data_IF_174571963537
#
_entry.id   IF_174571963537
#
_cell.length_a   1.000
_cell.length_b   1.000
_cell.length_c   1.000
_cell.angle_alpha   90.00
_cell.angle_beta   90.00
_cell.angle_gamma   90.00
#
_symmetry.space_group_name_H-M   'P 1'
#
loop_
_entity.id
_entity.type
_entity.pdbx_description
1 polymer ?
#
# COMPACT_ATOMS: atom_id res chain seq x y z
N UNK A 1 54.03 -22.68 -24.32
CA UNK A 1 52.97 -23.17 -24.35
C UNK A 1 51.84 -22.30 -24.88
N UNK A 2 50.80 -22.65 -25.45
CA UNK A 2 49.67 -21.70 -26.20
C UNK A 2 48.91 -21.05 -25.45
N UNK A 3 48.53 -19.76 -25.29
CA UNK A 3 47.76 -19.39 -23.97
C UNK A 3 45.87 -19.54 -24.91
N UNK A 4 45.94 -20.25 -25.54
CA UNK A 4 44.63 -19.74 -26.69
C UNK A 4 43.38 -20.89 -26.34
N UNK A 5 44.14 -21.92 -25.20
CA UNK A 5 43.11 -23.78 -25.17
C UNK A 5 42.23 -23.62 -23.92
N UNK A 6 43.03 -22.07 -22.80
CA UNK A 6 42.77 -22.33 -21.58
C UNK A 6 41.29 -21.56 -21.36
N UNK A 7 41.29 -20.09 -22.57
CA UNK A 7 39.97 -19.26 -22.45
C UNK A 7 38.57 -19.99 -22.94
N UNK A 8 39.19 -21.30 -24.11
CA UNK A 8 37.44 -21.62 -24.67
C UNK A 8 37.07 -22.21 -24.11
N UNK A 9 37.72 -23.21 -22.83
CA UNK A 9 36.72 -24.19 -21.64
C UNK A 9 36.21 -23.33 -20.63
N UNK A 10 36.41 -21.92 -20.50
CA UNK A 10 35.45 -21.33 -19.42
C UNK A 10 34.49 -20.90 -20.04
N UNK A 11 34.73 -20.40 -21.10
CA UNK A 11 32.84 -19.67 -22.08
C UNK A 11 32.16 -20.85 -22.37
N UNK A 12 32.65 -22.00 -22.61
CA UNK A 12 31.66 -22.88 -22.65
C UNK A 12 30.93 -23.40 -21.39
N UNK A 13 31.59 -23.84 -19.85
CA UNK A 13 31.01 -23.82 -19.02
C UNK A 13 30.34 -22.55 -18.67
N UNK A 14 30.65 -21.68 -18.73
CA UNK A 14 29.23 -20.31 -18.34
C UNK A 14 28.01 -20.13 -19.20
N UNK A 15 27.96 -20.21 -20.37
CA UNK A 15 27.00 -20.42 -21.22
C UNK A 15 26.36 -21.52 -21.04
N UNK A 16 26.54 -22.64 -20.84
CA UNK A 16 25.58 -23.90 -20.17
C UNK A 16 24.74 -23.86 -18.81
N UNK A 17 25.59 -22.96 -17.40
CA UNK A 17 25.38 -22.59 -16.72
C UNK A 17 24.04 -20.96 -16.71
N UNK A 18 24.28 -20.67 -17.39
CA UNK A 18 23.72 -19.15 -17.93
C UNK A 18 22.18 -20.15 -18.54
N UNK A 19 22.28 -20.86 -18.99
CA UNK A 19 21.21 -21.88 -19.88
C UNK A 19 20.21 -22.56 -19.27
N UNK A 20 20.63 -23.01 -17.94
CA UNK A 20 20.16 -24.16 -17.07
C UNK A 20 19.56 -23.21 -15.86
N UNK A 21 20.22 -21.95 -15.38
CA UNK A 21 19.69 -21.18 -14.67
C UNK A 21 18.34 -20.34 -14.82
N UNK A 22 19.01 -19.85 -16.10
CA UNK A 22 17.05 -19.40 -17.23
C UNK A 22 15.91 -20.33 -17.07
N UNK A 23 16.39 -21.35 -17.61
CA UNK A 23 15.63 -22.80 -17.25
C UNK A 23 14.66 -23.08 -16.49
N UNK A 24 15.62 -22.90 -14.84
CA UNK A 24 15.49 -22.90 -13.82
C UNK A 24 14.23 -22.02 -12.83
N UNK A 25 14.50 -20.67 -13.65
CA UNK A 25 14.02 -19.76 -13.32
C UNK A 25 12.74 -19.03 -14.12
N UNK A 26 12.65 -20.01 -15.16
CA UNK A 26 11.06 -19.95 -15.73
C UNK A 26 10.28 -20.98 -15.33
N UNK A 27 10.52 -22.09 -14.84
CA UNK A 27 10.19 -23.08 -14.12
C UNK A 27 9.38 -22.56 -12.86
N UNK A 28 10.22 -21.84 -11.76
CA UNK A 28 9.98 -21.73 -10.79
C UNK A 28 9.19 -20.05 -10.99
N UNK A 29 8.78 -19.70 -12.28
CA UNK A 29 7.93 -18.29 -12.48
C UNK A 29 6.47 -18.89 -13.11
N UNK A 30 6.44 -20.27 -13.01
CA UNK A 30 4.80 -21.04 -13.16
C UNK A 30 3.78 -21.11 -12.08
N UNK A 31 4.24 -21.08 -10.90
CA UNK A 31 2.91 -21.80 -10.13
C UNK A 31 2.27 -20.19 -10.95
N UNK A 32 1.42 -20.75 -11.23
CA UNK A 32 -0.32 -19.90 -11.06
C UNK A 32 -0.97 -19.77 -9.91
N UNK A 33 -1.33 -18.60 -9.87
CA UNK A 33 -1.76 -17.92 -8.94
C UNK A 33 -3.14 -18.06 -9.18
N UNK A 34 -3.62 -19.08 -8.89
CA UNK A 34 -5.27 -19.70 -8.75
C UNK A 34 -5.58 -18.09 -7.91
N UNK A 35 -6.76 -17.53 -8.21
CA UNK A 35 -7.23 -16.60 -7.28
C UNK A 35 -8.66 -17.44 -6.30
N UNK A 36 -7.86 -17.32 -5.00
CA UNK A 36 -8.45 -18.79 -3.96
C UNK A 36 -9.37 -17.96 -3.29
N UNK A 37 -10.86 -18.57 -3.26
CA UNK A 37 -12.14 -17.63 -2.98
C UNK A 37 -12.02 -17.60 -1.70
N UNK A 38 -11.56 -16.41 -1.05
CA UNK A 38 -11.52 -15.97 0.05
C UNK A 38 -12.01 -14.88 0.95
N UNK A 39 -12.54 -14.54 2.17
CA UNK A 39 -13.33 -13.34 2.70
C UNK A 39 -11.95 -11.99 2.61
N UNK A 40 -10.92 -12.25 2.65
CA UNK A 40 -9.37 -11.35 2.11
C UNK A 40 -9.90 -10.75 1.26
N UNK A 41 -9.86 -11.68 0.22
CA UNK A 41 -10.02 -11.03 -1.30
C UNK A 41 -11.12 -10.13 -1.91
N UNK A 42 -12.00 -11.00 -0.85
CA UNK A 42 -13.55 -10.22 -0.95
C UNK A 42 -13.89 -9.33 -0.25
N UNK A 43 -13.23 -8.60 0.82
CA UNK A 43 -13.21 -7.41 1.28
C UNK A 43 -12.50 -6.31 0.28
N UNK A 44 -11.54 -6.84 -0.61
CA UNK A 44 -10.83 -5.73 -1.08
C UNK A 44 -11.61 -5.18 -2.28
N UNK A 45 -11.98 -6.17 -2.87
CA UNK A 45 -12.72 -5.65 -3.64
C UNK A 45 -14.33 -5.04 -3.45
N UNK A 46 -14.91 -5.89 -2.00
CA UNK A 46 -16.01 -4.70 -1.43
C UNK A 46 -15.54 -3.22 -1.29
N UNK A 47 -14.44 -3.32 -0.63
CA UNK A 47 -13.98 -1.54 -0.09
C UNK A 47 -13.66 -1.32 -1.79
N UNK A 48 -13.42 -1.28 -2.66
CA UNK A 48 -13.25 -1.00 -3.89
C UNK A 48 -14.62 -0.80 -4.56
N UNK A 49 -15.19 -1.68 -4.71
CA UNK A 49 -16.22 -1.13 -5.64
C UNK A 49 -17.45 -1.57 -5.28
N UNK A 50 -17.92 -2.27 -3.69
CA UNK A 50 -19.35 -2.24 -3.28
C UNK A 50 -19.42 -0.98 -2.58
N UNK A 51 -18.82 -0.70 -1.52
CA UNK A 51 -19.02 0.44 -0.28
C UNK A 51 -19.83 1.65 -0.62
N UNK A 52 -19.27 1.97 -1.41
CA UNK A 52 -20.25 3.32 -2.06
C UNK A 52 -21.30 3.03 -2.42
N UNK A 53 -22.10 2.08 -2.61
CA UNK A 53 -23.22 2.21 -2.47
C UNK A 53 -24.45 1.12 -1.59
N UNK A 54 -23.47 0.03 -0.97
CA UNK A 54 -24.15 -0.87 -0.22
C UNK A 54 -23.67 -1.04 0.87
N UNK A 55 -24.50 -1.09 2.52
CA UNK A 55 -23.62 -1.41 3.39
C UNK A 55 -24.76 -2.71 3.62
N UNK A 56 -23.53 -3.41 5.01
CA UNK A 56 -24.36 -4.35 5.17
C UNK A 56 -25.51 -4.38 6.20
N UNK A 57 -25.73 -3.76 7.05
CA UNK A 57 -27.28 -3.53 7.81
C UNK A 57 -27.95 -2.60 7.82
N UNK A 58 -27.56 -1.57 6.73
CA UNK A 58 -28.07 -0.16 6.57
C UNK A 58 -28.54 0.04 5.16
N UNK A 59 -29.50 0.62 4.62
CA UNK A 59 -29.55 1.42 3.26
C UNK A 59 -28.85 2.01 3.14
N UNK A 60 -28.57 2.60 1.77
CA UNK A 60 -27.58 3.35 1.43
C UNK A 60 -28.25 3.85 0.14
N UNK A 61 -27.73 4.01 -1.03
CA UNK A 61 -27.78 4.33 -2.34
C UNK A 61 -28.81 2.69 -3.11
N UNK A 62 -28.20 1.46 -2.73
CA UNK A 62 -28.49 0.31 -2.69
C UNK A 62 -29.20 -0.27 -1.73
N UNK A 63 -30.02 -0.85 -1.48
CA UNK A 63 -30.64 -2.03 -0.50
C UNK A 63 -29.26 -2.67 0.68
N UNK A 64 -29.43 -3.00 2.29
CA UNK A 64 -28.38 -3.90 3.28
C UNK A 64 -28.10 -4.95 2.24
N UNK A 65 -27.35 -5.39 2.60
CA UNK A 65 -26.64 -6.77 2.24
C UNK A 65 -26.40 -7.99 2.61
N UNK A 66 -26.49 -7.89 4.65
CA UNK A 66 -27.16 -8.64 5.36
C UNK A 66 -27.55 -9.82 4.93
N UNK A 67 -26.87 -11.11 5.42
CA UNK A 67 -27.88 -11.96 4.81
C UNK A 67 -28.05 -12.20 3.14
N UNK A 68 -27.81 -11.80 2.13
CA UNK A 68 -28.34 -11.48 1.50
C UNK A 68 -27.93 -13.22 0.64
N UNK A 69 -27.39 -13.89 0.74
CA UNK A 69 -27.37 -15.64 0.97
C UNK A 69 -28.46 -16.14 0.74
N UNK A 70 -29.16 -15.39 2.14
CA UNK A 70 -30.41 -16.34 2.25
C UNK A 70 -31.53 -15.72 1.47
N UNK A 71 -31.43 -14.66 1.31
CA UNK A 71 -32.82 -14.06 0.31
C UNK A 71 -32.87 -14.61 -0.91
N UNK A 72 -31.86 -14.82 -1.68
CA UNK A 72 -31.60 -14.99 -3.51
C UNK A 72 -30.17 -16.03 -3.24
N UNK A 73 -30.41 -16.95 -4.22
CA UNK A 73 -29.44 -17.95 -4.70
C UNK A 73 -28.00 -17.66 -5.16
N UNK A 74 -27.14 -18.46 -5.09
CA UNK A 74 -25.14 -17.62 -5.29
C UNK A 74 -25.96 -17.55 -6.81
N UNK A 75 -26.23 -18.34 -7.57
CA UNK A 75 -26.23 -18.28 -9.24
C UNK A 75 -26.61 -16.58 -9.61
N UNK A 76 -28.12 -16.25 -9.04
CA UNK A 76 -28.92 -15.28 -9.39
C UNK A 76 -27.67 -14.30 -9.05
N UNK A 77 -26.90 -14.15 -7.59
CA UNK A 77 -26.17 -13.47 -7.62
C UNK A 77 -25.17 -12.91 -7.85
N UNK A 78 -24.44 -13.99 -8.71
CA UNK A 78 -23.45 -14.10 -9.82
C UNK A 78 -23.69 -13.59 -10.62
N UNK A 79 -24.72 -13.22 -11.57
CA UNK A 79 -25.86 -13.14 -12.70
C UNK A 79 -26.09 -11.65 -12.63
N UNK A 80 -26.35 -11.04 -11.23
CA UNK A 80 -26.70 -10.05 -10.88
C UNK A 80 -25.63 -8.91 -10.62
N UNK A 81 -24.61 -8.93 -9.98
CA UNK A 81 -23.54 -8.59 -9.70
C UNK A 81 -22.72 -8.40 -11.45
N UNK A 82 -22.47 -9.19 -12.13
CA UNK A 82 -21.96 -9.61 -13.36
C UNK A 82 -22.52 -8.16 -14.05
N UNK A 83 -23.99 -8.45 -14.39
CA UNK A 83 -24.45 -7.87 -15.09
C UNK A 83 -25.82 -8.00 -15.23
N UNK A 84 -26.68 -6.60 -14.32
CA UNK A 84 -27.51 -6.53 -13.29
C UNK A 84 -28.71 -6.07 -15.03
N UNK A 85 -28.05 -5.11 -15.62
CA UNK A 85 -28.68 -4.72 -16.84
C UNK A 85 -29.31 -5.97 -17.72
N UNK A 86 -28.63 -6.79 -18.21
CA UNK A 86 -28.74 -8.07 -18.85
C UNK A 86 -29.95 -8.96 -18.35
N UNK A 87 -29.56 -8.85 -16.60
CA UNK A 87 -30.37 -9.95 -16.23
C UNK A 87 -31.90 -9.21 -16.29
N UNK A 88 -32.20 -7.99 -15.96
CA UNK A 88 -33.29 -7.09 -16.21
C UNK A 88 -34.20 -7.63 -17.67
N UNK A 89 -32.67 -6.95 -18.89
CA UNK A 89 -33.20 -7.42 -20.21
C UNK A 89 -34.00 -8.90 -20.43
N UNK A 90 -33.40 -10.02 -19.65
CA UNK A 90 -34.21 -11.37 -19.92
C UNK A 90 -35.26 -11.36 -19.34
N UNK A 91 -35.90 -10.53 -18.53
CA UNK A 91 -37.16 -10.36 -17.84
C UNK A 91 -37.40 -11.21 -16.85
N UNK A 92 -36.59 -10.84 -16.00
CA UNK A 92 -36.29 -11.71 -14.26
C UNK A 92 -36.92 -10.61 -13.55
N UNK A 93 -37.90 -11.18 -13.30
CA UNK A 93 -38.54 -10.14 -12.42
C UNK A 93 -38.27 -9.59 -10.89
N UNK A 94 -37.19 -10.32 -10.23
CA UNK A 94 -36.63 -10.14 -8.99
C UNK A 94 -36.14 -8.76 -9.39
N UNK A 95 -34.84 -8.88 -10.65
CA UNK A 95 -34.09 -7.88 -10.95
C UNK A 95 -34.78 -6.70 -11.41
N UNK A 96 -35.99 -6.50 -12.16
CA UNK A 96 -37.26 -5.65 -12.31
C UNK A 96 -37.50 -4.76 -10.84
N UNK A 97 -37.91 -5.75 -10.48
CA UNK A 97 -38.56 -5.05 -8.98
C UNK A 97 -37.37 -4.29 -8.02
N UNK A 98 -36.35 -5.15 -7.71
CA UNK A 98 -35.62 -4.17 -6.88
C UNK A 98 -34.98 -3.41 -7.54
N UNK A 99 -34.89 -2.80 -9.22
CA UNK A 99 -34.65 -1.61 -9.63
C UNK A 99 -35.67 -0.49 -9.61
N UNK A 100 -37.06 -0.83 -9.63
CA UNK A 100 -38.08 -0.46 -9.56
C UNK A 100 -38.09 0.50 -8.05
N UNK A 101 -37.83 -0.16 -7.05
CA UNK A 101 -37.96 -0.11 -5.60
C UNK A 101 -36.91 1.37 -5.68
N UNK A 102 -35.60 0.74 -6.05
CA UNK A 102 -34.23 1.61 -5.97
C UNK A 102 -34.07 3.11 -6.61
N UNK A 103 -35.48 3.34 -7.32
CA UNK A 103 -35.61 4.37 -7.98
C UNK A 103 -35.23 4.55 -9.37
N UNK A 104 -35.07 3.15 -9.64
CA UNK A 104 -34.37 2.79 -11.15
C UNK A 104 -33.19 3.56 -11.17
N UNK A 105 -32.31 2.93 -10.44
CA UNK A 105 -30.44 3.90 -10.01
C UNK A 105 -29.82 2.48 -10.65
N UNK A 106 -28.86 2.59 -11.33
CA UNK A 106 -28.02 0.96 -11.79
C UNK A 106 -27.19 0.74 -11.20
N UNK A 107 -26.97 -0.21 -10.81
CA UNK A 107 -25.53 -1.17 -10.52
C UNK A 107 -24.99 -1.42 -11.53
N UNK A 108 -22.91 -0.80 -11.57
CA UNK A 108 -22.22 -0.66 -12.17
C UNK A 108 -22.38 -2.09 -13.13
N UNK A 109 -22.13 -2.38 -14.09
CA UNK A 109 -21.56 -3.82 -14.53
C UNK A 109 -20.25 -4.58 -14.74
N UNK A 110 -20.18 -5.37 -13.98
CA UNK A 110 -18.26 -5.81 -13.10
C UNK A 110 -18.12 -7.13 -14.21
N UNK A 111 -18.12 -6.87 -15.75
CA UNK A 111 -18.02 -7.80 -16.75
C UNK A 111 -16.18 -8.46 -16.65
N UNK A 112 -15.24 -7.52 -15.70
CA UNK A 112 -14.07 -7.92 -15.31
C UNK A 112 -14.04 -8.86 -14.31
N UNK A 113 -15.00 -9.06 -13.40
CA UNK A 113 -14.57 -10.20 -12.43
C UNK A 113 -14.64 -11.59 -13.03
N UNK A 114 -14.00 -12.28 -12.73
CA UNK A 114 -14.46 -14.27 -12.41
C UNK A 114 -15.70 -14.77 -11.65
N UNK A 115 -16.10 -15.49 -11.38
CA UNK A 115 -16.65 -16.03 -10.42
C UNK A 115 -16.35 -15.96 -9.21
N UNK A 116 -15.16 -16.61 -9.57
CA UNK A 116 -14.49 -16.99 -8.07
C UNK A 116 -14.11 -15.27 -7.16
N UNK A 117 -13.97 -14.24 -7.86
CA UNK A 117 -13.79 -12.87 -7.65
C UNK A 117 -15.62 -12.57 -7.22
N UNK A 118 -16.46 -12.68 -7.13
CA UNK A 118 -17.94 -12.35 -7.33
C UNK A 118 -18.36 -13.35 -6.07
N UNK A 119 -17.33 -14.56 -5.67
CA UNK A 119 -17.72 -15.79 -4.94
C UNK A 119 -16.98 -15.34 -3.55
N UNK A 120 -15.84 -14.56 -4.06
CA UNK A 120 -14.98 -14.09 -2.80
C UNK A 120 -16.03 -12.94 -2.30
N UNK A 121 -16.37 -12.21 -2.74
CA UNK A 121 -17.25 -10.89 -2.65
C UNK A 121 -18.57 -11.10 -1.41
N UNK A 122 -18.81 -12.31 -1.95
CA UNK A 122 -20.54 -12.62 -1.19
C UNK A 122 -19.83 -13.41 0.24
N UNK A 123 -18.78 -14.48 0.06
CA UNK A 123 -18.46 -14.73 1.68
C UNK A 123 -18.08 -14.31 2.16
N UNK A 124 -17.10 -12.76 1.75
CA UNK A 124 -16.79 -11.59 3.19
C UNK A 124 -18.29 -10.86 3.20
N UNK A 125 -19.32 -11.09 2.90
CA UNK A 125 -20.65 -10.31 2.87
C UNK A 125 -21.50 -11.48 4.01
N UNK A 126 -21.44 -12.48 4.11
CA UNK A 126 -21.90 -13.65 4.44
C UNK A 126 -21.07 -13.57 5.85
N UNK A 127 -19.68 -13.22 6.43
CA UNK A 127 -18.85 -13.54 7.37
C UNK A 127 -19.44 -12.47 7.93
N UNK A 128 -19.43 -10.91 7.56
CA UNK A 128 -19.83 -9.69 7.93
C UNK A 128 -21.48 -9.19 8.28
N UNK A 129 -22.24 -10.30 7.87
CA UNK A 129 -23.80 -10.49 8.14
C UNK A 129 -23.90 -11.06 9.39
N UNK A 130 -23.14 -12.54 9.53
CA UNK A 130 -23.01 -13.46 11.08
C UNK A 130 -22.17 -12.65 12.26
N UNK A 131 -21.25 -11.46 12.22
CA UNK A 131 -21.15 -10.91 12.89
C UNK A 131 -21.94 -9.97 13.56
N UNK A 132 -21.82 -9.76 15.06
CA UNK A 132 -22.62 -8.96 16.18
C UNK A 132 -22.94 -7.24 15.38
N UNK A 133 -24.26 -7.27 15.57
CA UNK A 133 -24.94 -5.86 14.97
C UNK A 133 -24.32 -4.27 15.68
N UNK A 134 -23.09 -4.52 16.73
CA UNK A 134 -22.45 -3.52 17.09
C UNK A 134 -21.06 -3.08 17.04
N UNK A 135 -20.85 -3.89 16.28
CA UNK A 135 -19.83 -3.43 15.20
C UNK A 135 -20.14 -2.22 14.18
N UNK A 136 -19.97 -0.91 14.49
CA UNK A 136 -19.39 -0.56 13.47
C UNK A 136 -19.38 -1.00 12.17
N UNK A 137 -19.44 -1.04 11.32
CA UNK A 137 -18.53 -1.64 9.93
C UNK A 137 -17.60 -0.14 10.52
N UNK A 138 -16.22 -0.51 11.06
CA UNK A 138 -15.29 0.10 10.64
C UNK A 138 -15.00 0.46 9.24
N UNK A 139 -16.00 2.15 8.96
CA UNK A 139 -15.29 2.68 8.50
C UNK A 139 -13.73 2.49 9.06
N UNK A 140 -13.07 1.80 7.96
CA UNK A 140 -11.66 1.95 8.40
C UNK A 140 -11.31 3.26 8.73
N UNK A 141 -9.89 3.37 9.73
CA UNK A 141 -9.71 4.54 9.84
C UNK A 141 -8.92 4.98 8.14
N UNK A 142 -9.55 6.14 8.10
CA UNK A 142 -9.56 7.19 6.80
C UNK A 142 -8.14 6.57 6.35
N UNK A 143 -8.31 5.66 4.94
CA UNK A 143 -7.04 5.15 4.93
C UNK A 143 -5.49 6.05 5.26
N UNK A 144 -5.08 5.00 6.02
CA UNK A 144 -3.62 5.25 6.34
C UNK A 144 -2.82 5.49 4.88
N UNK A 145 -2.94 6.92 4.66
CA UNK A 145 -1.88 7.91 4.08
C UNK A 145 -0.86 8.20 5.41
N UNK A 146 -0.16 7.16 5.12
CA UNK A 146 1.23 6.89 6.60
C UNK A 146 0.37 5.97 7.51
N UNK A 147 0.56 4.59 7.10
CA UNK A 147 1.27 3.38 8.23
C UNK A 147 1.72 4.17 9.17
N UNK A 148 2.09 4.79 10.01
CA UNK A 148 2.84 4.94 11.18
C UNK A 148 3.40 3.71 11.19
N UNK A 149 4.71 4.19 11.48
CA UNK A 149 5.85 3.51 11.91
C UNK A 149 6.01 2.27 12.14
N UNK A 150 6.03 1.77 11.17
CA UNK A 150 7.06 0.42 11.14
C UNK A 150 8.01 0.49 10.13
N UNK A 151 9.34 1.10 10.35
CA UNK A 151 10.34 0.70 9.10
C UNK A 151 10.19 -0.18 8.22
N UNK A 152 9.70 0.12 7.17
CA UNK A 152 9.81 -0.74 6.13
C UNK A 152 10.69 -1.68 6.06
N UNK A 153 10.27 -3.34 5.55
CA UNK A 153 11.58 -4.20 5.33
C UNK A 153 12.87 -3.79 4.19
N UNK A 154 11.59 -2.74 3.83
CA UNK A 154 12.35 -1.97 2.66
C UNK A 154 13.69 -1.10 3.03
N UNK A 155 13.00 0.01 4.38
CA UNK A 155 14.07 1.17 4.91
C UNK A 155 15.11 0.35 5.61
N UNK A 156 14.83 -0.43 6.44
CA UNK A 156 15.91 -1.19 6.86
C UNK A 156 16.97 -2.47 5.96
N UNK A 157 16.53 -2.65 4.65
CA UNK A 157 17.19 -3.08 4.12
C UNK A 157 17.67 -1.94 2.96
N UNK A 158 17.34 -0.73 3.04
CA UNK A 158 18.10 0.21 2.16
C UNK A 158 19.25 0.83 3.22
N UNK A 159 18.44 1.13 4.57
CA UNK A 159 20.08 1.66 5.86
C UNK A 159 20.99 0.32 5.74
N UNK A 160 21.27 -0.89 5.38
CA UNK A 160 21.71 -2.02 5.64
C UNK A 160 22.47 -1.41 4.29
N UNK A 161 22.32 -1.58 3.08
CA UNK A 161 22.56 -1.41 1.83
C UNK A 161 23.71 -0.42 2.03
N UNK A 162 23.53 0.76 2.29
CA UNK A 162 24.06 2.16 2.34
C UNK A 162 25.62 1.73 3.40
N UNK A 163 24.82 1.09 4.73
CA UNK A 163 25.99 0.78 5.67
C UNK A 163 27.19 0.15 4.76
N UNK A 164 26.82 -0.82 4.40
CA UNK A 164 27.75 -1.87 3.35
C UNK A 164 28.67 -1.37 2.55
N UNK A 165 27.75 -0.16 1.52
CA UNK A 165 28.65 0.55 0.52
C UNK A 165 29.66 1.71 1.45
N UNK A 166 29.11 2.42 2.43
CA UNK A 166 30.14 3.09 3.11
C UNK A 166 31.07 2.50 3.78
N UNK A 167 30.98 1.16 3.93
CA UNK A 167 31.98 -0.07 4.60
C UNK A 167 33.11 -0.05 3.33
N UNK A 168 32.31 -0.70 2.29
CA UNK A 168 33.33 -0.36 0.95
C UNK A 168 33.94 0.45 0.34
N UNK A 169 33.25 1.26 0.45
CA UNK A 169 34.17 2.73 0.40
C UNK A 169 35.42 3.25 1.07
N UNK A 170 35.04 3.12 2.42
CA UNK A 170 35.89 3.25 3.39
C UNK A 170 37.45 2.24 2.93
N UNK A 171 37.16 1.29 2.77
CA UNK A 171 38.17 0.10 2.57
C UNK A 171 39.05 0.50 1.48
N UNK A 172 38.07 0.25 0.39
CA UNK A 172 38.55 0.96 -1.09
C UNK A 172 39.48 2.07 -1.12
N UNK A 173 39.21 3.50 -0.34
CA UNK A 173 39.58 4.53 -0.18
C UNK A 173 41.12 4.08 0.92
N UNK A 174 40.61 3.19 2.05
CA UNK A 174 42.35 2.74 2.65
C UNK A 174 43.08 2.37 1.71
N UNK A 175 43.26 1.48 1.03
CA UNK A 175 44.01 0.74 -0.02
C UNK A 175 44.56 1.28 -1.02
N UNK A 176 43.46 2.44 -2.15
CA UNK A 176 43.87 3.16 -2.84
C UNK A 176 44.88 4.23 -2.37
N UNK A 177 44.52 4.67 -1.25
CA UNK A 177 45.49 5.74 -0.48
C UNK A 177 46.99 5.16 -0.12
N UNK A 178 46.98 3.95 0.14
CA UNK A 178 48.66 3.02 0.66
C UNK A 178 48.95 3.01 -0.84
N UNK A 179 48.14 2.28 -1.83
CA UNK A 179 48.69 1.69 -3.18
C UNK A 179 49.47 3.45 -3.55
N UNK A 180 48.98 4.70 -3.51
CA UNK A 180 49.18 5.73 -4.03
C UNK A 180 50.36 5.81 -3.37
N UNK A 181 50.60 6.21 -1.91
CA UNK A 181 51.58 6.68 -1.23
C UNK A 181 53.04 5.80 -1.83
N UNK A 182 52.58 4.45 -1.68
CA UNK A 182 53.89 3.20 -2.28
C UNK A 182 54.62 3.92 -3.57
N UNK A 183 53.28 4.27 -4.97
CA UNK A 183 54.23 4.41 -6.01
C UNK A 183 54.68 5.88 -6.17
N UNK A 184 54.56 6.90 -5.28
CA UNK A 184 54.94 8.09 -4.90
C UNK A 184 55.95 8.19 -3.81
N UNK A 185 56.83 7.02 -3.36
CA UNK A 185 57.78 6.54 -2.97
C UNK A 185 57.28 7.99 -1.49
N UNK A 186 56.19 8.24 -0.83
CA UNK A 186 56.09 8.71 0.42
C UNK A 186 55.77 7.63 1.48
N UNK A 187 56.20 8.29 3.14
CA UNK A 187 56.00 7.29 3.70
C UNK A 187 54.71 6.67 3.71
N UNK A 188 54.46 6.00 4.22
CA UNK A 188 52.81 5.09 4.35
C UNK A 188 51.98 6.13 5.75
N UNK A 189 51.30 6.47 5.30
CA UNK A 189 50.71 6.80 6.39
C UNK A 189 50.00 6.11 7.72
N UNK A 190 50.06 7.13 8.48
CA UNK A 190 50.01 6.16 10.30
C UNK A 190 48.83 5.44 10.37
N UNK A 191 48.35 4.44 10.50
CA UNK A 191 47.41 4.05 10.86
C UNK A 191 46.77 4.25 12.21
N UNK A 192 45.84 5.69 12.00
CA UNK A 192 45.11 5.63 13.46
C UNK A 192 44.23 5.30 13.85
N UNK A 193 43.91 4.70 15.27
CA UNK A 193 42.91 3.51 15.73
C UNK A 193 41.40 4.17 15.42
N UNK A 194 40.41 3.33 15.17
CA UNK A 194 39.08 4.16 14.69
C UNK A 194 38.76 4.76 15.71
N UNK A 195 38.92 4.53 16.88
CA UNK A 195 38.63 5.22 17.76
C UNK A 195 38.92 6.63 17.79
N UNK A 196 39.52 7.41 16.83
CA UNK A 196 40.64 8.37 16.63
C UNK A 196 39.64 9.10 15.78
N UNK A 197 39.55 8.55 14.83
CA UNK A 197 38.91 8.56 13.62
C UNK A 197 37.19 9.04 14.13
N UNK A 198 36.87 8.41 14.89
CA UNK A 198 35.46 8.68 15.74
C UNK A 198 35.07 9.87 16.53
N UNK A 199 36.44 10.46 16.77
CA UNK A 199 36.57 11.73 17.56
C UNK A 199 37.21 12.69 16.36
N UNK A 200 37.53 12.65 15.28
CA UNK A 200 38.06 13.29 14.61
C UNK A 200 37.10 14.90 14.68
N UNK A 201 37.42 15.83 14.21
CA UNK A 201 36.64 17.32 14.31
C UNK A 201 35.76 17.17 13.29
N UNK A 202 35.65 16.34 12.23
CA UNK A 202 34.70 16.19 10.79
C UNK A 202 33.07 15.19 11.33
N UNK A 203 33.92 14.35 12.18
CA UNK A 203 32.76 13.17 12.45
C UNK A 203 32.23 13.92 13.70
N UNK A 204 32.95 14.92 14.56
CA UNK A 204 32.20 15.25 15.76
C UNK A 204 31.10 16.40 14.79
N UNK A 205 31.38 17.53 14.20
CA UNK A 205 30.86 18.19 13.15
C UNK A 205 29.45 17.24 12.64
N UNK A 206 29.73 15.89 11.88
CA UNK A 206 28.29 15.22 11.34
C UNK A 206 28.03 14.79 12.06
N UNK A 207 27.80 14.77 13.51
CA UNK A 207 27.16 13.71 14.78
C UNK A 207 26.58 14.92 15.31
N UNK A 208 26.75 16.12 15.49
CA UNK A 208 26.43 17.49 15.96
C UNK A 208 25.05 17.80 14.98
N UNK A 209 25.74 17.65 14.06
CA UNK A 209 24.02 18.07 12.25
C UNK A 209 23.34 16.62 12.76
N UNK A 210 23.48 15.76 12.85
CA UNK A 210 22.75 14.21 12.84
C UNK A 210 21.87 14.42 13.82
N UNK A 211 22.62 14.98 15.45
CA UNK A 211 21.89 15.19 16.37
C UNK A 211 20.30 16.08 16.55
N UNK A 212 21.48 17.67 16.03
CA UNK A 212 20.05 18.72 15.51
C UNK A 212 19.15 18.35 14.71
N UNK A 213 19.37 17.39 13.77
CA UNK A 213 18.64 16.82 12.91
C UNK A 213 17.54 15.41 13.47
N UNK A 214 17.73 14.88 14.43
CA UNK A 214 16.97 13.78 15.41
C UNK A 214 16.53 14.15 16.22
N UNK A 215 16.81 15.41 16.81
CA UNK A 215 16.34 16.41 17.50
C UNK A 215 14.92 17.13 17.50
N UNK A 216 15.08 18.07 16.06
CA UNK A 216 13.68 18.33 15.74
C UNK A 216 13.20 17.58 14.80
N UNK A 217 13.25 16.19 14.56
CA UNK A 217 12.92 15.03 13.94
C UNK A 217 11.48 14.80 15.02
N UNK A 218 12.15 14.74 15.91
CA UNK A 218 11.25 14.04 17.71
C UNK A 218 10.59 15.21 18.60
N UNK A 219 10.78 16.19 17.88
CA UNK A 219 10.02 17.64 18.65
C UNK A 219 9.26 17.31 17.66
N UNK A 220 9.26 17.68 16.57
CA UNK A 220 8.50 17.92 14.87
C UNK A 220 7.21 16.65 15.27
N UNK A 221 7.39 15.48 15.53
CA UNK A 221 6.30 13.85 15.46
C UNK A 221 5.90 14.08 17.16
N UNK A 222 6.74 14.70 17.79
CA UNK A 222 5.89 14.68 19.09
C UNK A 222 4.59 15.80 19.11
N UNK A 223 5.35 16.67 18.36
CA UNK A 223 4.05 17.87 18.01
C UNK A 223 2.60 17.67 17.31
N UNK A 224 3.41 16.63 16.59
CA UNK A 224 1.99 16.57 15.53
C UNK A 224 1.62 15.29 16.25
N UNK A 225 2.22 14.63 16.96
CA UNK A 225 1.09 13.09 18.02
C UNK A 225 0.93 13.80 19.27
N UNK A 226 0.56 15.34 19.42
CA UNK A 226 -0.33 15.83 20.94
C UNK A 226 -1.23 16.41 20.14
N UNK A 227 -2.06 15.76 18.90
CA UNK A 227 -3.08 15.38 18.82
C UNK A 227 -3.64 16.49 17.67
N UNK A 228 -3.77 15.92 16.35
CA UNK A 228 -5.14 16.52 15.47
C UNK A 228 -6.16 15.80 16.02
N UNK A 229 -7.34 16.89 15.68
CA UNK A 229 -8.95 16.49 16.37
C UNK A 229 -9.06 15.16 15.23
N UNK A 230 -8.82 14.03 15.12
CA UNK A 230 -9.15 12.96 14.62
C UNK A 230 -10.89 12.64 14.72
N UNK A 231 -11.52 12.72 15.90
CA UNK A 231 -13.13 12.49 16.05
C UNK A 231 -13.58 13.79 16.22
N UNK A 232 -13.45 15.07 15.78
CA UNK A 232 -14.41 16.02 15.80
C UNK A 232 -15.00 15.85 14.12
N UNK A 233 -16.42 15.55 14.45
CA UNK A 233 -17.46 15.76 13.56
C UNK A 233 -18.96 16.59 14.00
N UNK A 234 -18.55 17.55 13.86
CA UNK A 234 -19.82 18.61 13.83
C UNK A 234 -21.00 17.77 13.37
N UNK A 235 -22.28 18.38 13.58
CA UNK A 235 -23.38 17.91 12.70
C UNK A 235 -23.23 18.73 11.59
N UNK A 236 -23.55 18.64 10.27
CA UNK A 236 -23.39 19.05 8.90
C UNK A 236 -24.60 18.96 8.45
N UNK A 237 -25.66 20.52 8.03
CA UNK A 237 -26.99 20.50 7.15
C UNK A 237 -26.69 19.85 6.24
N UNK A 238 -25.59 19.59 5.44
CA UNK A 238 -25.07 18.71 4.01
C UNK A 238 -24.32 17.93 4.37
N UNK A 239 -24.77 16.63 4.15
CA UNK A 239 -23.80 15.49 4.14
C UNK A 239 -22.44 15.23 3.17
N UNK A 240 -21.32 15.70 3.62
CA UNK A 240 -19.77 15.53 2.98
C UNK A 240 -19.48 14.74 3.19
N UNK A 241 -19.50 13.51 2.15
CA UNK A 241 -18.45 12.28 2.15
C UNK A 241 -16.99 12.45 2.07
N UNK A 242 -15.98 12.10 3.23
CA UNK A 242 -14.69 12.39 3.03
C UNK A 242 -14.34 10.98 2.02
N UNK A 243 -15.00 9.73 1.94
CA UNK A 243 -14.04 8.68 1.37
C UNK A 243 -14.64 9.06 -0.58
N UNK A 244 -15.72 9.83 -0.70
CA UNK A 244 -16.28 9.98 -1.94
C UNK A 244 -14.94 11.24 -2.72
N UNK A 245 -14.96 11.98 -1.95
CA UNK A 245 -14.17 13.28 -2.34
C UNK A 245 -12.60 12.93 -2.10
N UNK A 246 -12.03 12.50 -1.26
CA UNK A 246 -10.64 12.57 -0.53
C UNK A 246 -10.27 10.93 -1.09
N UNK A 247 -10.84 9.68 -1.51
CA UNK A 247 -10.67 8.78 -1.47
C UNK A 247 -11.04 8.29 -2.66
N UNK A 248 -11.98 8.71 -2.87
CA UNK A 248 -12.52 7.98 -4.61
C UNK A 248 -12.30 8.50 -5.83
N UNK A 249 -12.30 9.97 -5.57
CA UNK A 249 -12.03 10.92 -6.35
C UNK A 249 -10.87 11.94 -6.36
N UNK A 250 -9.95 11.39 -5.14
CA UNK A 250 -8.59 11.98 -5.01
C UNK A 250 -8.61 13.43 -5.02
N UNK A 251 -9.57 13.73 -4.44
CA UNK A 251 -9.63 15.62 -4.37
C UNK A 251 -8.46 15.60 -3.39
N UNK A 252 -7.82 17.18 -3.08
CA UNK A 252 -6.94 16.90 -1.84
C UNK A 252 -7.83 17.92 -0.84
N UNK A 253 -7.59 17.29 0.49
CA UNK A 253 -8.58 17.79 1.21
C UNK A 253 -8.60 19.42 1.60
N UNK A 254 -7.21 19.88 1.07
CA UNK A 254 -6.60 21.87 1.50
C UNK A 254 -7.43 22.35 0.51
N UNK A 255 -8.26 21.91 -0.42
CA UNK A 255 -9.21 22.82 -1.15
C UNK A 255 -10.28 23.41 -0.32
N UNK A 256 -10.53 22.51 0.36
CA UNK A 256 -11.98 22.83 1.50
C UNK A 256 -11.04 23.10 2.81
N UNK A 257 -9.92 22.52 3.04
CA UNK A 257 -9.55 22.56 4.57
C UNK A 257 -7.86 23.20 4.65
N UNK A 258 -8.38 24.73 4.26
CA UNK A 258 -7.26 25.17 3.98
C UNK A 258 -6.29 25.44 5.44
N UNK A 259 -6.69 25.27 6.70
CA UNK A 259 -6.58 25.39 8.28
C UNK A 259 -5.34 23.90 8.47
N UNK A 260 -6.20 22.70 7.61
CA UNK A 260 -5.80 21.61 8.12
C UNK A 260 -4.42 21.12 8.61
N UNK A 261 -3.84 21.69 7.76
CA UNK A 261 -2.34 21.53 7.72
C UNK A 261 -1.53 22.52 9.31
N UNK A 262 -2.05 22.89 9.75
CA UNK A 262 -1.64 24.50 10.33
C UNK A 262 -2.46 24.56 12.01
N UNK A 263 -3.45 23.93 12.09
CA UNK A 263 -4.26 24.17 13.24
C UNK A 263 -4.76 22.39 13.94
N UNK A 264 -5.34 22.82 14.95
CA UNK A 264 -5.74 21.48 15.73
C UNK A 264 -7.10 20.83 14.99
N UNK A 265 -7.87 20.93 14.63
CA UNK A 265 -8.78 21.36 14.00
C UNK A 265 -8.98 21.72 12.30
N UNK A 266 -9.25 20.91 11.11
CA UNK A 266 -9.30 20.85 9.97
C UNK A 266 -10.16 22.16 8.99
N UNK A 267 -10.75 22.84 10.43
CA UNK A 267 -11.34 23.88 10.25
C UNK A 267 -12.52 23.92 8.99
N UNK A 268 -13.95 24.26 9.29
CA UNK A 268 -14.85 24.34 8.37
C UNK A 268 -15.18 25.43 6.76
N UNK A 269 -15.03 24.71 5.96
CA UNK A 269 -14.98 25.90 4.60
C UNK A 269 -16.58 26.48 4.90
N UNK A 270 -16.72 28.26 4.51
CA UNK A 270 -17.93 28.46 4.83
C UNK A 270 -18.80 28.44 3.47
N UNK A 271 -20.27 27.87 4.34
CA UNK A 271 -21.17 27.65 2.91
C UNK A 271 -21.67 28.62 2.29
N UNK A 272 -21.42 29.69 2.08
CA UNK A 272 -20.91 30.96 1.34
C UNK A 272 -20.37 32.07 1.38
N UNK A 273 -19.52 32.53 0.53
CA UNK A 273 -18.86 33.51 0.04
C UNK A 273 -19.57 34.97 -0.37
#
# INVERSE_FOLDING_TARGET
MRPDVFVWGLKKNISRFCVFFSLSILLFFSTTVFAEVTPENGQKLWKQYCTSCHAINNKLIGPPLKDVDTRRSEAWLLSWIRNNHALRASGDKQAIDIWLEYNKNEMPAFLNFTDDDIKSILSFVKVQSEAPANQPATGAPGADGVTSTQPSLLLYAVVGILVVITFLLMRTNTVLKRLAYEKLGHPLPEERPFINRLKSRRAIILYSIAAVFLLGFTITDSAMRLGRSKNYTPEQPIHFSHELHAGINQINCLYCHSGAEKSKVAGIPPVST
#
